data_IF_676727914731
#
_entry.id   IF_676727914731
#
_cell.length_a   1.000
_cell.length_b   1.000
_cell.length_c   1.000
_cell.angle_alpha   90.00
_cell.angle_beta   90.00
_cell.angle_gamma   90.00
#
_symmetry.space_group_name_H-M   'P 1'
#
loop_
_entity.id
_entity.type
_entity.pdbx_description
1 polymer ?
#
# COMPACT_ATOMS: atom_id res chain seq x y z
N UNK A 1 1.15 -29.61 13.37
CA UNK A 1 2.50 -28.96 13.67
C UNK A 1 2.36 -28.03 12.17
N UNK A 2 2.29 -26.66 11.98
CA UNK A 2 2.84 -26.26 10.22
C UNK A 2 4.38 -26.66 10.57
N UNK A 3 4.67 -27.12 9.36
CA UNK A 3 6.41 -26.73 9.04
C UNK A 3 6.75 -26.17 8.51
N UNK A 4 7.84 -25.65 9.61
CA UNK A 4 7.87 -24.73 9.54
C UNK A 4 9.24 -24.43 8.75
N UNK A 5 9.30 -23.63 7.07
CA UNK A 5 9.83 -23.39 5.84
C UNK A 5 11.32 -22.67 6.26
N UNK A 6 12.30 -23.20 5.73
CA UNK A 6 13.53 -22.32 6.03
C UNK A 6 13.60 -21.39 6.16
N UNK A 7 14.61 -20.11 6.29
CA UNK A 7 14.96 -18.73 6.23
C UNK A 7 15.21 -18.71 4.88
N UNK A 8 14.80 -18.30 3.45
CA UNK A 8 15.45 -18.44 2.36
C UNK A 8 15.49 -16.67 1.50
N UNK A 9 16.79 -16.87 1.03
CA UNK A 9 17.19 -15.51 0.49
C UNK A 9 16.18 -16.20 -0.99
N UNK A 10 15.88 -14.51 -1.46
CA UNK A 10 15.07 -14.60 -2.61
C UNK A 10 15.83 -14.04 -3.74
N UNK A 11 17.42 -15.01 -3.86
CA UNK A 11 18.02 -14.19 -5.37
C UNK A 11 17.46 -14.19 -6.65
N UNK A 12 16.75 -13.92 -7.46
CA UNK A 12 16.84 -14.05 -8.94
C UNK A 12 18.43 -14.15 -9.70
N UNK A 13 18.43 -14.96 -10.48
CA UNK A 13 19.41 -14.83 -11.65
C UNK A 13 20.09 -13.61 -12.28
N UNK A 14 20.74 -13.02 -13.17
CA UNK A 14 20.46 -12.02 -13.76
C UNK A 14 19.70 -12.04 -14.51
N UNK A 15 19.71 -13.10 -15.50
CA UNK A 15 18.58 -13.27 -17.07
C UNK A 15 17.10 -13.27 -16.50
N UNK A 16 16.83 -13.56 -15.64
CA UNK A 16 15.30 -13.56 -15.26
C UNK A 16 14.95 -11.93 -14.06
N UNK A 17 15.82 -11.63 -13.67
CA UNK A 17 16.05 -10.00 -13.60
C UNK A 17 15.96 -9.09 -14.74
N UNK A 18 16.99 -9.57 -15.90
CA UNK A 18 16.48 -8.62 -17.16
C UNK A 18 15.01 -8.94 -17.46
N UNK A 19 14.52 -10.28 -17.77
CA UNK A 19 13.74 -10.43 -18.03
C UNK A 19 12.44 -9.53 -17.38
N UNK A 20 12.57 -9.70 -15.85
CA UNK A 20 11.55 -8.82 -15.05
C UNK A 20 11.55 -7.36 -15.79
N UNK A 21 12.86 -6.42 -16.09
CA UNK A 21 12.94 -5.17 -16.12
C UNK A 21 12.73 -5.06 -17.65
N UNK A 22 12.95 -5.78 -18.52
CA UNK A 22 12.47 -5.66 -19.97
C UNK A 22 11.26 -5.88 -20.70
N UNK A 23 10.84 -6.97 -19.79
CA UNK A 23 10.01 -8.17 -20.90
C UNK A 23 10.27 -8.95 -21.62
N UNK A 24 10.03 -9.72 -21.81
CA UNK A 24 10.76 -10.97 -23.71
C UNK A 24 9.79 -10.72 -24.15
N UNK A 25 8.86 -9.75 -24.54
CA UNK A 25 7.92 -9.01 -25.65
C UNK A 25 8.35 -8.07 -26.16
N UNK A 26 9.22 -8.52 -27.58
CA UNK A 26 10.13 -7.56 -28.43
C UNK A 26 9.32 -6.30 -28.70
N UNK A 27 7.92 -5.88 -28.55
CA UNK A 27 7.49 -4.45 -28.18
C UNK A 27 7.70 -4.01 -27.52
N UNK A 28 7.41 -4.35 -26.06
CA UNK A 28 7.87 -3.81 -24.98
C UNK A 28 9.33 -3.62 -25.02
N UNK A 29 10.53 -4.17 -25.15
CA UNK A 29 11.43 -4.25 -25.44
C UNK A 29 11.94 -2.63 -25.95
N UNK A 30 11.00 -2.96 -27.36
CA UNK A 30 11.33 -1.51 -28.22
C UNK A 30 10.53 0.08 -27.39
N UNK A 31 9.80 -0.36 -26.57
CA UNK A 31 8.85 0.97 -25.88
C UNK A 31 10.34 1.26 -24.74
N UNK A 32 10.35 0.29 -24.00
CA UNK A 32 11.77 0.37 -23.04
C UNK A 32 13.29 1.54 -23.78
N UNK A 33 13.22 0.81 -25.02
CA UNK A 33 14.39 1.11 -25.94
C UNK A 33 13.89 2.38 -26.28
N UNK A 34 13.01 2.97 -26.68
CA UNK A 34 12.46 4.56 -26.60
C UNK A 34 12.12 5.36 -25.45
N UNK A 35 11.58 4.62 -24.78
CA UNK A 35 11.23 5.73 -23.43
C UNK A 35 12.07 6.04 -22.67
N UNK A 36 13.18 5.39 -22.21
CA UNK A 36 14.21 5.45 -21.33
C UNK A 36 15.53 6.39 -22.12
N UNK A 37 15.59 7.68 -21.01
CA UNK A 37 17.22 7.79 -21.31
C UNK A 37 18.35 7.02 -20.99
N UNK A 38 19.23 7.26 -21.73
CA UNK A 38 20.77 6.42 -21.48
C UNK A 38 21.05 6.48 -19.84
N UNK A 39 20.75 7.26 -19.73
CA UNK A 39 20.97 7.72 -17.60
C UNK A 39 20.10 6.67 -17.12
N UNK A 40 18.88 6.87 -17.21
CA UNK A 40 17.74 6.05 -16.47
C UNK A 40 18.05 4.76 -16.90
N UNK A 41 18.68 4.08 -17.96
CA UNK A 41 19.00 2.94 -18.72
C UNK A 41 20.11 2.39 -17.38
N UNK A 42 20.98 3.32 -17.67
CA UNK A 42 21.95 2.93 -16.76
C UNK A 42 21.64 2.67 -14.95
N UNK A 43 20.99 3.48 -14.30
CA UNK A 43 20.26 3.63 -13.11
C UNK A 43 19.71 1.86 -13.41
N UNK A 44 18.68 1.86 -14.15
CA UNK A 44 17.65 0.51 -14.06
C UNK A 44 18.84 -0.34 -13.82
N UNK A 45 19.86 -0.59 -14.74
CA UNK A 45 20.93 -1.52 -14.75
C UNK A 45 21.64 -1.82 -13.48
N UNK A 46 21.43 -1.10 -12.49
CA UNK A 46 22.01 -1.57 -11.28
C UNK A 46 21.49 -2.44 -10.68
N UNK A 47 20.42 -3.01 -10.74
CA UNK A 47 19.61 -4.09 -10.26
C UNK A 47 20.51 -5.17 -10.95
N UNK A 48 21.70 -5.67 -11.40
CA UNK A 48 21.84 -6.30 -12.20
C UNK A 48 23.27 -6.59 -11.31
N UNK A 49 23.77 -5.48 -10.36
CA UNK A 49 25.10 -5.00 -10.07
C UNK A 49 25.19 -5.84 -8.76
N UNK A 50 26.39 -7.07 -8.59
CA UNK A 50 26.30 -8.09 -7.91
C UNK A 50 26.37 -7.22 -6.03
N UNK A 51 27.14 -6.02 -6.62
CA UNK A 51 27.31 -5.21 -5.03
C UNK A 51 26.63 -4.10 -4.97
N UNK A 52 25.39 -3.92 -5.62
CA UNK A 52 24.38 -3.12 -5.71
C UNK A 52 24.21 -2.89 -4.39
N UNK A 53 24.11 -1.19 -4.01
CA UNK A 53 23.36 -0.42 -2.98
C UNK A 53 22.12 -0.11 -3.08
N UNK A 54 21.28 -0.26 -4.14
CA UNK A 54 19.95 0.11 -4.77
C UNK A 54 19.38 -1.28 -5.24
N UNK A 55 18.00 -1.51 -5.00
CA UNK A 55 17.52 -2.62 -6.17
C UNK A 55 18.07 -4.01 -5.06
N UNK A 56 18.14 -3.43 -3.38
CA UNK A 56 18.52 -4.84 -2.77
C UNK A 56 18.07 -6.06 -2.41
N UNK A 57 18.08 -6.95 -3.02
CA UNK A 57 16.86 -8.64 -2.66
C UNK A 57 16.02 -8.92 -1.66
N UNK A 58 15.52 -8.77 -1.35
CA UNK A 58 14.25 -9.16 -0.48
C UNK A 58 15.17 -9.66 0.36
N UNK A 59 15.85 -9.91 1.70
CA UNK A 59 16.61 -10.99 2.59
C UNK A 59 14.51 -11.75 3.77
N UNK A 60 14.22 -12.39 3.39
CA UNK A 60 13.43 -13.37 4.38
C UNK A 60 14.43 -14.26 5.11
N UNK A 61 14.19 -13.74 6.81
CA UNK A 61 14.79 -14.16 7.91
C UNK A 61 14.34 -15.07 8.26
N UNK A 62 12.53 -15.41 8.40
CA UNK A 62 11.79 -16.34 9.02
C UNK A 62 10.72 -16.78 8.19
N UNK A 63 10.57 -18.60 8.32
CA UNK A 63 9.54 -18.88 8.10
C UNK A 63 8.27 -18.55 8.26
N UNK A 64 7.65 -18.07 8.78
CA UNK A 64 6.59 -17.22 9.03
C UNK A 64 5.99 -16.04 8.18
N UNK A 65 7.35 -15.53 7.43
CA UNK A 65 6.96 -13.93 6.61
C UNK A 65 5.92 -14.58 5.80
N UNK A 66 5.68 -13.33 6.00
CA UNK A 66 3.86 -13.40 4.87
C UNK A 66 4.30 -14.04 3.28
N UNK A 67 5.09 -13.63 3.00
CA UNK A 67 5.51 -13.97 1.47
C UNK A 67 5.69 -15.40 1.16
N UNK A 68 6.20 -16.12 2.38
CA UNK A 68 6.57 -17.43 2.47
C UNK A 68 5.15 -18.44 3.02
N UNK A 69 4.10 -17.66 3.42
CA UNK A 69 2.70 -18.43 4.16
C UNK A 69 2.15 -17.86 3.10
N UNK A 70 1.76 -16.94 2.25
CA UNK A 70 0.95 -16.47 1.54
C UNK A 70 1.57 -16.31 -0.02
N UNK A 71 1.88 -17.65 -0.43
CA UNK A 71 2.59 -17.35 -1.67
C UNK A 71 1.33 -16.18 -2.68
N UNK A 72 1.81 -15.42 -3.22
CA UNK A 72 0.96 -14.38 -4.70
C UNK A 72 1.44 -15.07 -6.06
N UNK A 73 0.24 -15.20 -6.88
CA UNK A 73 0.74 -15.55 -8.20
C UNK A 73 2.15 -14.62 -8.91
N UNK A 74 2.89 -15.08 -9.06
CA UNK A 74 4.14 -14.21 -9.83
C UNK A 74 3.78 -13.36 -11.24
N UNK A 75 4.01 -12.06 -10.80
CA UNK A 75 3.38 -11.20 -12.10
C UNK A 75 4.84 -10.99 -12.95
N UNK A 76 4.36 -10.60 -13.98
CA UNK A 76 5.86 -10.16 -14.90
C UNK A 76 5.51 -9.28 -15.73
N UNK A 77 7.00 -8.30 -16.27
CA UNK A 77 6.43 -6.95 -16.45
C UNK A 77 5.11 -6.38 -17.99
N UNK A 78 5.51 -7.93 -18.49
CA UNK A 78 3.88 -7.82 -19.52
C UNK A 78 2.73 -7.33 -19.32
N UNK A 79 2.66 -8.65 -17.88
CA UNK A 79 0.91 -8.59 -17.76
C UNK A 79 1.56 -7.25 -16.58
N UNK A 80 2.04 -6.51 -15.54
CA UNK A 80 2.35 -5.56 -15.17
C UNK A 80 1.49 -4.50 -15.61
N UNK A 81 2.28 -4.19 -17.22
CA UNK A 81 2.15 -3.15 -18.11
C UNK A 81 1.02 -3.26 -18.49
N UNK A 82 0.34 -4.16 -18.83
CA UNK A 82 -1.00 -4.71 -19.64
C UNK A 82 -2.40 -3.95 -18.55
N UNK A 83 -2.09 -4.68 -17.07
CA UNK A 83 -2.45 -4.12 -16.08
C UNK A 83 -2.61 -2.95 -15.94
N UNK A 84 -1.40 -1.98 -15.72
CA UNK A 84 -1.43 -0.59 -16.12
C UNK A 84 -2.32 0.19 -17.00
N UNK A 85 -2.10 -0.37 -18.14
CA UNK A 85 -2.92 0.58 -19.66
C UNK A 85 -4.55 -0.12 -18.97
N UNK A 86 -5.14 -1.26 -18.80
CA UNK A 86 -6.40 -1.28 -18.17
C UNK A 86 -6.65 -0.22 -17.20
N UNK A 87 -5.87 -0.13 -16.18
CA UNK A 87 -5.87 1.15 -14.93
C UNK A 87 -5.69 2.33 -15.54
N UNK A 88 -5.88 2.82 -16.67
CA UNK A 88 -5.60 4.18 -16.95
C UNK A 88 -6.87 5.28 -16.25
N UNK A 89 -6.12 5.40 -15.02
CA UNK A 89 -7.11 5.87 -14.20
C UNK A 89 -7.09 7.04 -14.81
N UNK A 90 -8.33 8.45 -14.44
CA UNK A 90 -8.50 9.61 -14.96
C UNK A 90 -7.49 10.65 -14.53
N UNK A 91 -6.30 10.71 -15.32
CA UNK A 91 -4.93 11.71 -14.70
C UNK A 91 -5.66 12.50 -13.90
N UNK A 92 -6.69 12.91 -13.81
CA UNK A 92 -7.36 14.17 -13.06
C UNK A 92 -7.29 14.34 -11.74
N UNK A 93 -7.14 12.89 -11.11
CA UNK A 93 -6.98 12.60 -9.84
C UNK A 93 -5.54 12.50 -9.17
N UNK A 94 -4.40 13.95 -7.97
CA UNK A 94 -3.25 13.89 -8.03
C UNK A 94 -3.12 13.69 -6.46
N UNK A 95 -3.78 13.66 -5.43
CA UNK A 95 -3.82 13.72 -4.11
C UNK A 95 -4.54 12.69 -3.37
N UNK A 96 -3.46 12.15 -2.30
CA UNK A 96 -3.95 11.35 -1.51
C UNK A 96 -4.59 12.46 -0.45
N UNK A 97 -5.70 11.44 0.33
CA UNK A 97 -6.37 12.79 1.54
C UNK A 97 -5.65 11.97 3.07
N UNK A 98 -5.79 12.56 4.03
CA UNK A 98 -5.31 11.73 5.60
C UNK A 98 -6.75 12.09 5.96
N UNK A 99 -7.78 11.39 6.29
CA UNK A 99 -8.71 11.93 6.83
C UNK A 99 -8.28 11.46 8.53
N UNK A 100 -8.65 12.76 9.53
CA UNK A 100 -8.18 12.66 10.86
C UNK A 100 -9.48 12.21 11.65
N UNK A 101 -9.35 10.93 12.53
CA UNK A 101 -10.68 10.51 13.01
C UNK A 101 -10.57 9.89 14.53
N UNK A 102 -10.60 11.31 15.57
CA UNK A 102 -10.77 11.44 16.72
C UNK A 102 -9.36 12.29 16.75
N UNK A 103 -8.65 11.83 18.22
CA UNK A 103 -7.31 12.58 18.94
C UNK A 103 -6.34 12.18 17.77
N UNK A 104 -5.91 11.90 17.07
CA UNK A 104 -4.61 11.81 16.12
C UNK A 104 -3.95 12.74 16.52
N UNK A 105 -2.48 12.91 17.03
CA UNK A 105 -1.81 14.03 16.82
C UNK A 105 -0.95 14.69 15.51
N UNK A 106 -0.51 16.02 15.89
CA UNK A 106 -0.48 16.37 14.78
C UNK A 106 1.22 16.00 14.21
N UNK A 107 1.78 15.84 14.68
CA UNK A 107 3.56 15.51 14.94
C UNK A 107 3.42 13.49 13.75
N UNK A 108 2.27 13.21 14.30
CA UNK A 108 1.94 12.01 13.92
C UNK A 108 1.54 11.80 12.37
N UNK A 109 0.76 12.77 12.19
CA UNK A 109 0.29 13.10 10.80
C UNK A 109 1.18 13.99 9.96
N UNK A 110 1.95 14.65 10.31
CA UNK A 110 3.08 15.22 9.36
C UNK A 110 4.77 13.99 9.05
N UNK A 111 4.40 13.61 9.77
CA UNK A 111 5.18 12.05 9.80
C UNK A 111 4.56 11.10 8.32
N UNK A 112 3.52 10.63 9.00
CA UNK A 112 2.97 10.06 7.64
C UNK A 112 2.55 10.72 6.60
N UNK A 113 2.47 11.80 6.42
CA UNK A 113 2.03 13.07 5.14
C UNK A 113 3.90 12.50 4.52
N UNK A 114 4.91 12.99 5.39
CA UNK A 114 5.71 13.20 4.87
C UNK A 114 6.54 11.53 3.88
N UNK A 115 5.78 10.75 4.92
CA UNK A 115 6.25 9.19 4.71
C UNK A 115 5.58 8.58 3.40
N UNK A 116 3.98 8.80 3.16
CA UNK A 116 3.42 8.57 2.33
C UNK A 116 3.40 9.65 0.68
N UNK A 117 4.15 10.65 1.18
CA UNK A 117 4.49 11.68 -0.01
C UNK A 117 5.72 11.13 -0.67
N UNK A 118 6.58 10.21 0.39
CA UNK A 118 8.44 9.76 0.08
C UNK A 118 7.89 8.74 -0.65
N UNK A 119 6.77 7.48 -0.81
CA UNK A 119 6.55 6.27 -1.03
C UNK A 119 5.92 6.60 -2.11
N UNK A 120 5.12 7.36 -2.87
CA UNK A 120 4.21 7.60 -3.49
C UNK A 120 4.18 8.90 -4.28
N UNK A 121 5.44 8.68 -5.25
CA UNK A 121 6.01 9.93 -6.08
C UNK A 121 5.27 10.64 -7.13
N UNK A 122 5.41 11.78 -7.46
CA UNK A 122 4.04 12.17 -7.94
C UNK A 122 2.82 12.85 -7.48
N UNK A 123 2.32 12.43 -6.56
CA UNK A 123 1.12 11.90 -5.86
C UNK A 123 1.46 13.64 -4.62
N UNK A 124 0.26 14.23 -4.01
CA UNK A 124 0.60 15.19 -3.09
C UNK A 124 -0.22 14.43 -1.91
N UNK A 125 0.49 14.53 -0.79
CA UNK A 125 -0.53 14.45 0.41
C UNK A 125 -1.62 15.23 1.09
N UNK A 126 -2.52 15.57 1.44
CA UNK A 126 -3.06 16.79 2.18
C UNK A 126 -3.85 15.92 3.02
N UNK A 127 -3.77 16.89 4.54
CA UNK A 127 -4.71 16.31 5.91
C UNK A 127 -5.75 17.10 5.66
N UNK A 128 -6.86 16.44 5.66
CA UNK A 128 -8.22 17.18 6.35
C UNK A 128 -8.55 17.38 7.37
N UNK A 129 -9.35 18.32 7.69
CA UNK A 129 -9.36 18.51 9.28
C UNK A 129 -9.92 16.98 10.13
N UNK A 130 -9.40 16.83 11.60
CA UNK A 130 -9.65 16.02 12.06
C UNK A 130 -11.15 16.13 12.34
N UNK A 131 -11.87 14.46 11.96
CA UNK A 131 -13.65 14.36 12.58
C UNK A 131 -13.53 13.74 14.31
N UNK A 132 -14.66 14.21 14.67
CA UNK A 132 -15.01 13.64 16.46
C UNK A 132 -15.30 12.04 15.52
N UNK A 133 -15.35 10.97 16.64
CA UNK A 133 -15.52 9.67 16.13
C UNK A 133 -17.12 9.58 16.29
N UNK A 134 -17.45 10.67 17.56
CA UNK A 134 -19.12 10.79 17.59
C UNK A 134 -20.01 11.18 16.11
N UNK A 135 -19.57 12.31 15.46
CA UNK A 135 -19.28 12.54 13.73
C UNK A 135 -20.37 11.61 12.92
N UNK A 136 -18.90 10.36 12.97
CA UNK A 136 -18.96 9.41 11.80
C UNK A 136 -20.29 8.26 11.87
N UNK A 137 -21.47 8.65 13.06
CA UNK A 137 -22.45 7.61 13.25
C UNK A 137 -21.96 5.98 12.73
N UNK A 138 -20.64 5.83 12.92
CA UNK A 138 -20.27 4.03 13.34
C UNK A 138 -20.69 3.42 14.24
N UNK A 139 -21.20 2.21 14.04
CA UNK A 139 -21.03 1.18 15.12
C UNK A 139 -20.03 1.31 16.04
N UNK A 140 -20.09 0.95 17.32
CA UNK A 140 -18.99 1.08 18.26
C UNK A 140 -19.41 -0.05 18.94
N UNK A 141 -18.47 -0.78 19.29
CA UNK A 141 -18.37 -1.87 21.10
C UNK A 141 -17.07 -1.66 21.89
N UNK A 142 -17.35 -2.26 22.88
CA UNK A 142 -16.83 -2.18 24.01
C UNK A 142 -15.71 -3.57 24.07
N UNK A 143 -14.44 -3.57 23.78
CA UNK A 143 -13.53 -4.61 23.96
C UNK A 143 -13.43 -5.17 25.55
N UNK A 144 -14.55 -7.07 25.93
CA UNK A 144 -14.25 -7.10 26.82
C UNK A 144 -12.99 -7.32 27.52
N UNK A 145 -11.95 -7.69 26.97
CA UNK A 145 -10.63 -7.81 27.20
C UNK A 145 -9.80 -6.73 27.64
N UNK A 146 -10.17 -5.82 27.51
CA UNK A 146 -9.21 -4.50 27.24
C UNK A 146 -10.30 -3.24 27.52
N UNK A 147 -11.23 -2.97 27.77
CA UNK A 147 -12.35 -2.16 27.84
C UNK A 147 -12.29 -0.70 26.99
N UNK A 148 -11.28 -0.73 25.82
CA UNK A 148 -11.49 -0.08 24.89
C UNK A 148 -12.61 0.31 24.05
N UNK A 149 -12.93 0.97 23.35
CA UNK A 149 -14.39 1.63 22.27
C UNK A 149 -13.35 1.03 20.87
N UNK A 150 -14.03 -0.36 20.38
CA UNK A 150 -13.57 -0.46 18.67
C UNK A 150 -14.98 -0.30 18.21
N UNK A 151 -14.35 0.59 17.13
CA UNK A 151 -15.30 1.20 15.83
C UNK A 151 -15.37 -0.16 14.82
N UNK A 152 -16.43 0.23 14.33
CA UNK A 152 -16.90 -0.68 13.66
C UNK A 152 -16.22 -0.04 12.20
N UNK A 153 -15.28 -0.98 10.95
CA UNK A 153 -14.91 -0.66 9.96
C UNK A 153 -15.66 -0.14 8.71
N UNK A 154 -17.16 -0.53 8.45
CA UNK A 154 -17.81 -0.15 7.37
C UNK A 154 -18.19 1.23 7.53
N UNK A 155 -18.97 1.37 8.89
CA UNK A 155 -19.06 2.75 9.60
C UNK A 155 -18.54 3.88 8.88
N UNK A 156 -17.00 3.72 9.07
CA UNK A 156 -16.03 4.77 8.81
C UNK A 156 -15.71 4.94 7.37
N UNK A 157 -15.88 4.20 6.55
CA UNK A 157 -15.74 3.58 5.00
C UNK A 157 -16.73 4.32 4.40
N UNK A 158 -18.08 3.87 5.04
CA UNK A 158 -19.09 5.07 4.45
C UNK A 158 -18.78 6.28 4.65
N UNK A 159 -18.44 6.65 5.89
CA UNK A 159 -18.19 8.07 5.65
C UNK A 159 -16.70 8.68 4.87
N UNK A 160 -16.31 8.10 4.33
CA UNK A 160 -14.90 8.37 3.90
C UNK A 160 -15.64 8.55 2.27
N UNK A 161 -16.14 7.39 2.38
CA UNK A 161 -16.80 7.62 0.79
C UNK A 161 -17.66 8.82 0.31
N UNK A 162 -18.49 9.21 1.14
CA UNK A 162 -19.71 9.85 0.99
C UNK A 162 -18.45 11.79 1.19
N UNK A 163 -17.43 11.47 1.64
CA UNK A 163 -16.28 13.19 2.09
C UNK A 163 -15.53 12.87 1.12
N UNK A 164 -15.58 12.02 -0.03
CA UNK A 164 -14.43 12.08 -0.72
C UNK A 164 -14.50 12.99 -2.07
N UNK A 165 -13.09 14.13 -1.28
CA UNK A 165 -12.59 15.16 -2.45
C UNK A 165 -12.95 14.50 -3.99
N UNK A 166 -13.53 15.39 -4.84
CA UNK A 166 -13.59 15.27 -6.21
C UNK A 166 -11.76 14.93 -6.93
N UNK A 167 -11.17 15.48 -6.37
CA UNK A 167 -9.41 15.22 -6.75
C UNK A 167 -8.66 14.69 -6.45
N UNK A 168 -9.30 13.96 -4.96
CA UNK A 168 -8.58 12.45 -4.40
C UNK A 168 -8.40 11.43 -5.29
N UNK A 169 -7.53 11.12 -5.55
CA UNK A 169 -7.33 9.75 -5.69
C UNK A 169 -7.80 8.86 -4.76
N UNK A 170 -7.40 8.63 -3.39
CA UNK A 170 -8.22 7.99 -2.28
C UNK A 170 -8.06 8.76 -1.06
N UNK A 171 -8.48 8.39 0.01
CA UNK A 171 -8.42 8.49 1.39
C UNK A 171 -8.67 7.85 2.29
N UNK A 172 -7.65 8.21 2.99
CA UNK A 172 -7.06 7.54 4.21
C UNK A 172 -7.75 7.54 5.59
N UNK A 173 -8.86 6.96 6.45
CA UNK A 173 -9.05 7.19 7.91
C UNK A 173 -7.96 6.90 8.66
N UNK A 174 -8.05 7.90 9.47
CA UNK A 174 -6.73 7.12 10.12
C UNK A 174 -6.97 8.02 11.65
N UNK A 175 -7.40 6.59 12.69
CA UNK A 175 -7.74 6.35 13.95
C UNK A 175 -6.80 5.81 15.15
N UNK A 176 -6.74 5.83 16.12
CA UNK A 176 -6.86 5.84 17.57
C UNK A 176 -7.85 4.11 18.18
N UNK A 177 -8.69 4.99 17.69
CA UNK A 177 -9.35 3.70 18.41
C UNK A 177 -9.12 2.09 17.06
N UNK A 178 -9.41 0.96 18.59
CA UNK A 178 -9.37 -0.19 17.36
C UNK A 178 -10.51 -0.51 16.87
N UNK A 179 -10.14 -1.21 15.58
CA UNK A 179 -11.28 -1.69 14.44
C UNK A 179 -11.49 -3.11 14.20
N UNK A 180 -13.08 -3.26 14.36
CA UNK A 180 -13.18 -4.42 14.35
C UNK A 180 -13.99 -4.18 12.84
N UNK A 181 -13.66 -5.54 11.82
CA UNK A 181 -14.46 -5.78 10.22
C UNK A 181 -16.05 -6.63 10.61
N UNK A 182 -16.39 -7.07 11.80
CA UNK A 182 -17.23 -7.87 11.70
C UNK A 182 -18.01 -8.58 13.10
N UNK A 183 -19.17 -8.45 13.59
CA UNK A 183 -19.13 -8.39 14.64
C UNK A 183 -18.28 -10.33 15.19
N UNK A 184 -18.60 -11.22 14.39
CA UNK A 184 -16.91 -12.16 14.82
C UNK A 184 -15.83 -12.33 14.95
N UNK A 185 -15.33 -11.33 14.70
CA UNK A 185 -13.74 -11.21 14.43
C UNK A 185 -13.48 -10.01 15.67
N UNK A 186 -12.37 -10.30 16.08
CA UNK A 186 -11.71 -9.79 17.45
C UNK A 186 -11.52 -8.25 16.98
N UNK A 187 -10.49 -8.40 16.48
CA UNK A 187 -9.90 -6.68 15.85
C UNK A 187 -9.07 -6.91 14.34
N UNK A 188 -9.22 -5.45 13.59
CA UNK A 188 -8.58 -5.27 12.80
C UNK A 188 -7.52 -4.29 12.86
N UNK A 189 -6.31 -4.63 12.04
CA UNK A 189 -5.61 -3.21 11.58
C UNK A 189 -6.32 -2.37 10.54
N UNK A 190 -7.26 -2.66 9.61
CA UNK A 190 -7.53 -1.63 8.81
C UNK A 190 -8.37 -2.83 7.42
N UNK A 191 -9.24 -1.99 6.82
CA UNK A 191 -10.14 -2.31 5.84
C UNK A 191 -10.08 -1.50 4.86
N UNK A 192 -9.92 -2.35 3.58
CA UNK A 192 -10.02 -1.09 2.49
C UNK A 192 -11.54 -1.29 1.74
N UNK A 193 -11.92 -0.71 1.04
CA UNK A 193 -12.92 -0.72 -0.11
C UNK A 193 -12.49 -1.19 -1.63
N UNK A 194 -12.34 -1.61 -2.88
CA UNK A 194 -12.39 -2.03 -4.13
C UNK A 194 -12.59 -0.73 -4.96
N UNK A 195 -12.33 -0.76 -5.98
CA UNK A 195 -12.91 0.52 -6.58
C UNK A 195 -13.18 1.55 -6.08
N UNK A 196 -12.17 2.05 -5.25
CA UNK A 196 -12.63 3.86 -5.29
C UNK A 196 -11.55 4.27 -4.04
N UNK A 197 -10.86 2.87 -3.63
CA UNK A 197 -9.59 3.61 -2.51
C UNK A 197 -9.63 4.22 -1.50
N UNK A 198 -10.47 3.27 -0.57
CA UNK A 198 -10.72 4.06 0.85
C UNK A 198 -9.90 3.09 1.52
N UNK A 199 -9.49 3.07 2.65
CA UNK A 199 -9.33 2.75 3.70
C UNK A 199 -8.93 3.19 4.90
N UNK A 200 -9.06 2.40 6.26
CA UNK A 200 -9.16 2.85 7.71
C UNK A 200 -8.21 1.98 8.37
N UNK A 201 -6.89 2.51 8.87
CA UNK A 201 -5.84 2.05 9.20
C UNK A 201 -5.74 2.24 10.58
N UNK A 202 -4.90 1.65 12.21
CA UNK A 202 -4.38 2.21 13.19
C UNK A 202 -2.78 2.85 12.42
N UNK A 203 -2.60 4.10 12.99
CA UNK A 203 -1.19 4.61 12.78
C UNK A 203 -0.01 3.75 12.79
N UNK A 204 0.04 2.61 13.86
CA UNK A 204 0.92 1.77 14.13
C UNK A 204 1.30 1.14 12.79
N UNK A 205 0.80 0.54 12.26
CA UNK A 205 1.01 -0.24 10.78
C UNK A 205 0.93 0.82 9.69
N UNK A 206 1.82 1.70 9.90
CA UNK A 206 2.35 2.51 8.94
C UNK A 206 4.05 2.44 8.92
N UNK A 207 4.43 1.09 9.60
CA UNK A 207 5.52 0.44 9.18
C UNK A 207 5.71 0.86 7.62
N UNK A 208 7.00 0.96 7.47
CA UNK A 208 7.37 0.67 5.48
C UNK A 208 6.94 -0.94 5.25
N UNK A 209 6.85 -1.83 5.19
CA UNK A 209 6.25 -3.11 5.14
C UNK A 209 4.76 -3.26 5.59
N UNK A 210 4.11 -2.49 6.17
CA UNK A 210 3.22 -2.87 6.23
C UNK A 210 1.79 -1.75 5.11
N UNK A 211 2.74 -0.33 4.88
CA UNK A 211 2.41 0.49 4.11
C UNK A 211 2.38 -0.25 2.63
N UNK A 212 3.55 -1.26 2.16
CA UNK A 212 3.42 -2.11 0.93
C UNK A 212 2.38 -3.00 1.32
N UNK A 213 1.73 -3.92 2.21
CA UNK A 213 0.68 -4.37 2.19
C UNK A 213 -0.96 -3.48 2.27
N UNK A 214 -1.05 -2.29 2.73
CA UNK A 214 -1.67 -1.52 2.06
C UNK A 214 -1.93 -1.06 0.37
N UNK A 215 -0.72 -0.34 0.39
CA UNK A 215 -0.46 -0.26 -0.77
C UNK A 215 -0.59 -1.54 -2.08
N UNK A 216 -0.46 -2.67 -1.79
CA UNK A 216 -0.11 -3.97 -2.51
C UNK A 216 -1.78 -4.66 -2.52
N UNK A 217 -2.47 -4.05 -1.86
CA UNK A 217 -3.93 -4.44 -1.74
C UNK A 217 -5.13 -3.11 -2.54
N UNK A 218 -4.32 -1.50 -2.05
CA UNK A 218 -5.00 -0.84 -2.83
C UNK A 218 -4.11 -0.33 -4.07
N UNK A 219 -5.09 0.28 -4.94
CA UNK A 219 -4.20 0.26 -6.29
C UNK A 219 -3.41 1.59 -6.21
N UNK A 220 -2.77 1.66 -5.17
CA UNK A 220 -1.98 2.85 -4.99
C UNK A 220 -0.06 2.71 -5.85
N UNK A 221 -0.14 1.47 -5.05
CA UNK A 221 1.56 1.53 -5.78
C UNK A 221 1.21 1.38 -7.72
N UNK A 222 0.48 0.80 -7.99
CA UNK A 222 0.18 0.82 -9.69
C UNK A 222 0.16 1.92 -10.49
N UNK A 223 0.13 3.45 -9.75
CA UNK A 223 0.17 4.57 -10.38
C UNK A 223 1.62 5.34 -10.78
#
# INVERSE_FOLDING_TARGET
>A
MLQCRHAQEFSFGPRALKDALISTNPALQELYAKAFSSAEKLFLSEAYNPHRTLFCGLFIRTAFDWLLSHPDAPEDFETFYHSLLRRKQKFCRKHIYLQPIGPVGNSLLNSLQTCVESFFWGLRVKCLPSVPVASIHCCYRHNQDSDRVQLHTDGILTFLKNNKPMDALCVLGLTLADLYPCETWSFTFGKFLTGDTFACTHPLLLSPCSSLCLASHSEILDL
#
